data_IF_434347839752
#
_entry.id   IF_434347839752
#
_cell.length_a   1.000
_cell.length_b   1.000
_cell.length_c   1.000
_cell.angle_alpha   90.00
_cell.angle_beta   90.00
_cell.angle_gamma   90.00
#
_symmetry.space_group_name_H-M   'P 1'
#
loop_
_entity.id
_entity.type
_entity.pdbx_description
1 polymer ?
#
# COMPACT_ATOMS: atom_id res chain seq x y z
N UNK A 1 31.49 -0.61 49.19
CA UNK A 1 30.45 -1.76 48.50
C UNK A 1 31.32 -2.25 47.67
N UNK A 2 31.48 -3.51 47.59
CA UNK A 2 32.19 -4.37 46.71
C UNK A 2 31.88 -4.54 45.46
N UNK A 3 31.89 -4.03 44.37
CA UNK A 3 31.18 -4.65 43.15
C UNK A 3 31.98 -6.30 43.00
N UNK A 4 31.41 -7.12 43.27
CA UNK A 4 31.59 -8.47 43.02
C UNK A 4 31.70 -8.75 41.90
N UNK A 5 32.89 -9.30 41.04
CA UNK A 5 33.37 -9.84 40.42
C UNK A 5 32.60 -11.13 40.40
N UNK A 6 31.49 -11.77 39.20
CA UNK A 6 30.91 -13.05 39.67
C UNK A 6 32.36 -14.29 38.54
N UNK A 7 32.33 -15.27 39.94
CA UNK A 7 32.84 -15.85 39.28
C UNK A 7 32.40 -16.82 37.65
N UNK A 8 33.36 -16.42 37.11
CA UNK A 8 32.99 -16.79 35.52
C UNK A 8 33.13 -18.91 35.86
N UNK A 9 33.19 -19.48 36.79
CA UNK A 9 33.04 -20.89 37.38
C UNK A 9 31.55 -21.13 37.38
N UNK A 10 30.62 -19.81 37.50
CA UNK A 10 29.22 -20.48 38.20
C UNK A 10 28.13 -19.64 37.06
N UNK A 11 28.74 -19.65 35.88
CA UNK A 11 27.56 -19.20 34.93
C UNK A 11 26.55 -21.11 34.85
N UNK A 12 25.32 -20.58 35.27
CA UNK A 12 24.29 -21.40 35.23
C UNK A 12 23.87 -21.76 33.90
N UNK A 13 24.46 -22.88 33.41
CA UNK A 13 23.93 -22.59 31.40
C UNK A 13 22.49 -22.43 30.79
N UNK A 14 22.09 -23.49 32.35
CA UNK A 14 20.66 -23.42 31.83
C UNK A 14 19.90 -22.03 31.89
N UNK A 15 20.12 -21.41 32.97
CA UNK A 15 19.76 -19.75 33.69
C UNK A 15 20.08 -18.96 32.24
N UNK A 16 21.20 -19.23 31.83
CA UNK A 16 21.84 -17.90 30.52
C UNK A 16 21.00 -18.38 29.56
N UNK A 17 20.65 -20.22 28.85
CA UNK A 17 20.01 -20.30 28.23
C UNK A 17 18.46 -19.61 28.10
N UNK A 18 17.69 -19.76 29.23
CA UNK A 18 16.32 -19.06 29.29
C UNK A 18 16.46 -18.19 29.19
N UNK A 19 17.09 -17.20 29.84
CA UNK A 19 17.73 -15.73 29.28
C UNK A 19 17.72 -15.67 28.22
N UNK A 20 18.10 -15.99 27.52
CA UNK A 20 18.63 -15.32 26.13
C UNK A 20 17.37 -16.09 25.09
N UNK A 21 16.92 -17.54 25.59
CA UNK A 21 15.78 -17.71 25.00
C UNK A 21 14.30 -16.69 24.91
N UNK A 22 14.04 -15.88 26.15
CA UNK A 22 13.16 -14.79 26.65
C UNK A 22 13.28 -13.92 25.95
N UNK A 23 14.32 -13.33 26.18
CA UNK A 23 15.08 -12.33 26.14
C UNK A 23 15.25 -12.12 23.99
N UNK A 24 15.54 -13.82 23.35
CA UNK A 24 15.00 -13.39 21.94
C UNK A 24 13.89 -13.43 21.47
N UNK A 25 12.86 -14.24 22.35
CA UNK A 25 11.96 -14.62 21.85
C UNK A 25 10.42 -13.33 22.31
N UNK A 26 11.73 -12.09 23.22
CA UNK A 26 10.84 -11.15 23.65
C UNK A 26 11.55 -9.69 22.31
N UNK A 27 12.56 -9.87 22.00
CA UNK A 27 12.96 -8.65 21.20
C UNK A 27 12.38 -9.43 19.91
N UNK A 28 12.09 -10.63 19.16
CA UNK A 28 11.30 -11.02 18.16
C UNK A 28 9.97 -10.72 18.08
N UNK A 29 9.41 -10.60 19.34
CA UNK A 29 7.59 -10.48 19.62
C UNK A 29 7.69 -8.98 19.67
N UNK A 30 8.84 -8.17 20.00
CA UNK A 30 9.20 -6.08 20.12
C UNK A 30 9.08 -5.74 18.67
N UNK A 31 10.00 -6.55 17.80
CA UNK A 31 10.41 -6.03 16.65
C UNK A 31 9.10 -6.70 15.20
N UNK A 32 8.14 -7.91 16.01
CA UNK A 32 7.54 -8.04 14.65
C UNK A 32 5.98 -7.05 15.12
N UNK A 33 5.58 -6.91 16.37
CA UNK A 33 4.70 -6.01 17.44
C UNK A 33 5.35 -4.30 16.46
N UNK A 34 6.62 -3.79 16.71
CA UNK A 34 6.92 -3.10 15.93
C UNK A 34 7.16 -2.91 14.41
N UNK A 35 5.92 -2.03 13.69
CA UNK A 35 6.17 -2.27 12.29
C UNK A 35 6.99 -1.48 11.70
N UNK A 36 7.68 -0.63 12.18
CA UNK A 36 8.12 0.40 11.56
C UNK A 36 10.03 0.21 11.79
N UNK A 37 10.20 -0.77 12.25
CA UNK A 37 11.93 -1.39 12.16
C UNK A 37 13.05 -1.84 11.12
N UNK A 38 13.55 -1.30 10.67
CA UNK A 38 14.07 -1.93 9.30
C UNK A 38 14.22 -3.22 9.70
N UNK A 39 13.42 -4.02 8.85
CA UNK A 39 13.50 -5.76 8.50
C UNK A 39 15.20 -6.02 8.50
N UNK A 40 15.45 -7.20 9.22
CA UNK A 40 16.67 -7.89 9.16
C UNK A 40 16.70 -8.31 7.44
N UNK A 41 17.63 -7.82 6.98
CA UNK A 41 18.48 -8.35 5.55
C UNK A 41 18.09 -9.84 5.63
N UNK A 42 17.38 -10.53 4.71
CA UNK A 42 17.11 -11.68 4.02
C UNK A 42 18.77 -12.09 3.47
N UNK A 43 18.75 -13.68 4.88
CA UNK A 43 19.92 -13.75 4.43
C UNK A 43 20.41 -14.70 3.58
N UNK A 44 19.81 -14.68 2.32
CA UNK A 44 19.44 -15.55 1.39
C UNK A 44 20.28 -14.58 0.08
N UNK A 45 21.36 -15.09 -0.16
CA UNK A 45 21.95 -15.04 -1.48
C UNK A 45 21.01 -15.20 -2.90
N UNK A 46 20.54 -15.11 -3.00
CA UNK A 46 19.48 -15.62 -4.19
C UNK A 46 18.28 -15.12 -4.67
N UNK A 47 18.61 -13.56 -5.87
CA UNK A 47 17.36 -13.30 -6.23
C UNK A 47 16.07 -13.96 -5.89
N UNK A 48 14.97 -14.20 -5.49
CA UNK A 48 14.09 -15.08 -5.68
C UNK A 48 13.87 -14.51 -7.88
N UNK A 49 13.35 -15.28 -9.12
CA UNK A 49 13.32 -15.04 -10.02
C UNK A 49 11.48 -14.17 -9.31
N UNK A 50 11.20 -12.70 -9.74
CA UNK A 50 10.08 -11.94 -9.48
C UNK A 50 9.02 -13.10 -9.83
N UNK A 51 8.19 -13.54 -8.96
CA UNK A 51 6.85 -14.43 -8.97
C UNK A 51 5.81 -14.12 -10.05
N UNK A 52 5.42 -14.99 -10.88
CA UNK A 52 4.81 -14.75 -12.06
C UNK A 52 3.27 -14.32 -11.85
N UNK A 53 2.67 -13.10 -11.68
CA UNK A 53 1.24 -12.77 -11.11
C UNK A 53 0.77 -12.98 -12.76
N UNK A 54 -0.40 -13.62 -12.71
CA UNK A 54 -1.29 -13.38 -14.09
C UNK A 54 -1.90 -12.24 -14.24
N UNK A 55 -2.27 -11.90 -15.24
CA UNK A 55 -3.05 -10.72 -15.72
C UNK A 55 -4.17 -10.50 -15.20
N UNK A 56 -4.34 -9.22 -14.24
CA UNK A 56 -6.17 -9.14 -13.90
C UNK A 56 -6.59 -8.39 -15.09
N UNK A 57 -8.10 -9.15 -14.89
CA UNK A 57 -9.04 -8.33 -15.19
C UNK A 57 -9.73 -7.47 -15.08
N UNK A 58 -9.61 -6.94 -13.56
CA UNK A 58 -10.07 -6.07 -13.10
C UNK A 58 -9.92 -4.84 -13.62
N UNK A 59 -8.56 -4.52 -14.47
CA UNK A 59 -8.26 -3.61 -15.40
C UNK A 59 -9.05 -2.62 -15.90
N UNK A 60 -9.94 -3.45 -16.55
CA UNK A 60 -10.82 -2.94 -17.51
C UNK A 60 -12.27 -2.32 -16.67
N UNK A 61 -12.70 -2.55 -15.79
CA UNK A 61 -13.91 -2.74 -14.92
C UNK A 61 -14.33 -1.13 -14.55
N UNK A 62 -13.29 -0.14 -14.65
CA UNK A 62 -13.55 1.20 -14.82
C UNK A 62 -14.40 1.74 -16.20
N UNK A 63 -14.15 0.98 -17.19
CA UNK A 63 -14.64 1.31 -18.71
C UNK A 63 -15.86 -0.14 -18.63
N UNK A 64 -15.68 -1.14 -18.18
CA UNK A 64 -16.38 -2.18 -19.01
C UNK A 64 -17.89 -2.66 -17.84
N UNK A 65 -17.85 -2.10 -16.61
CA UNK A 65 -18.84 -1.94 -15.33
C UNK A 65 -19.51 -0.20 -15.49
N UNK A 66 -20.55 -0.20 -15.48
CA UNK A 66 -21.31 0.88 -15.58
C UNK A 66 -21.52 1.77 -14.20
N UNK A 67 -21.51 0.76 -13.36
CA UNK A 67 -21.08 1.39 -12.07
C UNK A 67 -20.03 2.24 -11.82
N UNK A 68 -18.78 0.87 -11.89
CA UNK A 68 -17.66 1.97 -12.21
C UNK A 68 -17.35 3.01 -12.87
N UNK A 69 -17.89 2.84 -13.92
CA UNK A 69 -17.71 3.45 -14.88
C UNK A 69 -18.27 5.08 -14.30
N UNK A 70 -19.41 4.74 -13.82
CA UNK A 70 -20.09 6.26 -13.70
C UNK A 70 -19.00 7.10 -11.91
N UNK A 71 -18.34 6.10 -11.05
CA UNK A 71 -17.79 6.92 -9.73
C UNK A 71 -16.12 7.85 -10.75
N UNK A 72 -15.89 6.83 -11.68
CA UNK A 72 -14.33 6.98 -12.48
C UNK A 72 -15.10 8.40 -13.28
N UNK A 73 -15.95 8.49 -14.12
CA UNK A 73 -17.02 9.99 -14.66
C UNK A 73 -17.20 10.91 -13.60
N UNK A 74 -17.15 10.55 -12.55
CA UNK A 74 -17.94 11.77 -11.22
C UNK A 74 -16.25 12.26 -10.70
N UNK A 75 -15.45 11.52 -10.56
CA UNK A 75 -14.07 11.90 -10.40
C UNK A 75 -13.04 12.57 -11.65
N UNK A 76 -13.78 12.30 -12.52
CA UNK A 76 -12.98 13.30 -13.87
C UNK A 76 -13.43 14.32 -13.88
N UNK A 77 -15.08 14.88 -14.02
CA UNK A 77 -15.60 16.04 -13.90
C UNK A 77 -15.11 16.86 -13.20
N UNK A 78 -14.61 16.37 -11.84
CA UNK A 78 -14.06 17.25 -11.01
C UNK A 78 -12.68 17.66 -11.03
N UNK A 79 -11.67 16.81 -11.65
CA UNK A 79 -10.16 16.93 -11.73
C UNK A 79 -10.29 17.74 -13.46
N UNK A 80 -11.31 17.33 -13.92
CA UNK A 80 -10.98 18.28 -15.52
C UNK A 80 -11.45 19.86 -15.07
N UNK A 81 -12.66 20.14 -14.07
CA UNK A 81 -13.23 21.50 -14.07
C UNK A 81 -12.21 22.29 -13.33
N UNK A 82 -10.82 21.43 -12.25
CA UNK A 82 -10.13 22.13 -11.77
C UNK A 82 -8.75 22.31 -13.22
N UNK A 83 -8.65 21.33 -14.06
CA UNK A 83 -7.29 21.46 -14.82
C UNK A 83 -7.93 22.90 -16.03
N UNK A 84 -9.61 23.10 -15.81
CA UNK A 84 -9.96 23.73 -16.88
C UNK A 84 -9.56 25.28 -16.03
N UNK A 85 -10.19 25.67 -14.82
CA UNK A 85 -10.50 26.73 -14.46
C UNK A 85 -9.01 27.25 -13.97
N UNK A 86 -8.07 26.72 -13.53
CA UNK A 86 -6.92 27.40 -13.36
C UNK A 86 -5.78 26.91 -14.40
N UNK A 87 -6.22 26.55 -15.83
CA UNK A 87 -5.93 27.06 -17.17
C UNK A 87 -4.55 26.04 -17.05
N UNK A 88 -4.26 24.45 -16.17
CA UNK A 88 -3.41 23.55 -16.25
C UNK A 88 -3.42 23.16 -17.75
N UNK A 89 -2.49 22.75 -18.04
CA UNK A 89 -1.68 22.04 -19.30
C UNK A 89 -2.26 20.06 -18.31
N UNK A 90 -2.24 19.59 -17.78
CA UNK A 90 -2.79 18.69 -17.29
C UNK A 90 -2.60 18.39 -15.31
N UNK A 91 -3.30 17.61 -14.92
CA UNK A 91 -2.98 17.16 -13.43
C UNK A 91 -2.50 15.55 -13.51
N UNK A 92 -1.85 15.08 -12.51
CA UNK A 92 -1.84 14.03 -12.33
C UNK A 92 -2.21 13.81 -10.68
N UNK A 93 -3.38 12.79 -10.69
CA UNK A 93 -3.57 12.43 -9.20
C UNK A 93 -3.44 10.66 -8.85
N UNK A 94 -2.75 10.55 -7.53
CA UNK A 94 -2.90 9.91 -7.23
C UNK A 94 -3.65 9.48 -5.68
N UNK A 95 -4.29 8.34 -5.92
CA UNK A 95 -4.93 7.96 -4.56
C UNK A 95 -4.07 6.42 -3.88
N UNK A 96 -3.30 6.84 -3.13
CA UNK A 96 -3.33 5.12 -2.24
C UNK A 96 -4.31 4.98 -1.37
N UNK A 97 -4.47 3.78 -1.52
CA UNK A 97 -5.58 3.38 -0.69
C UNK A 97 -5.43 1.73 0.32
N UNK A 98 -5.36 1.67 1.13
CA UNK A 98 -5.00 0.41 1.99
C UNK A 98 -6.00 0.62 3.55
N UNK A 99 -7.05 -0.36 3.89
CA UNK A 99 -7.70 -0.59 4.73
C UNK A 99 -8.57 0.82 4.56
N UNK A 100 -8.69 1.12 5.10
CA UNK A 100 -9.90 2.69 5.35
C UNK A 100 -9.27 3.92 5.67
N UNK A 101 -7.42 3.40 5.19
CA UNK A 101 -6.65 5.10 5.46
C UNK A 101 -6.60 5.06 3.63
N UNK A 102 -6.44 6.77 3.17
CA UNK A 102 -6.10 6.82 2.13
C UNK A 102 -5.28 8.45 2.03
N UNK A 103 -4.32 8.13 1.34
CA UNK A 103 -3.04 9.16 1.08
C UNK A 103 -2.86 9.52 -0.38
N UNK A 104 -3.34 10.80 -0.61
CA UNK A 104 -3.32 11.70 -1.75
C UNK A 104 -2.03 12.20 -2.21
N UNK A 105 -1.85 12.40 -3.53
CA UNK A 105 -1.23 13.37 -3.83
C UNK A 105 -1.81 13.75 -5.49
N UNK A 106 -1.45 15.24 -5.66
CA UNK A 106 -1.81 15.15 -6.53
C UNK A 106 -0.83 16.83 -7.38
N UNK A 107 -0.57 16.60 -8.43
CA UNK A 107 0.84 17.20 -9.21
C UNK A 107 -0.40 17.91 -10.67
N UNK A 108 -0.29 19.31 -10.90
CA UNK A 108 -0.17 19.99 -11.55
C UNK A 108 0.86 20.62 -12.86
N UNK A 109 0.10 21.26 -14.05
CA UNK A 109 1.49 21.18 -14.96
C UNK A 109 0.96 22.58 -15.80
N UNK A 110 1.90 23.66 -16.23
CA UNK A 110 1.61 24.42 -17.31
C UNK A 110 2.71 24.16 -18.16
N UNK A 111 2.23 23.72 -19.17
CA UNK A 111 3.26 23.79 -20.86
C UNK A 111 3.69 21.67 -19.46
N UNK A 112 5.19 21.94 -19.64
CA UNK A 112 6.02 20.58 -19.14
C UNK A 112 6.22 21.08 -17.11
N UNK A 113 6.11 22.18 -17.12
CA UNK A 113 6.27 22.66 -15.87
C UNK A 113 6.16 21.99 -14.70
N UNK A 114 6.25 21.86 -13.55
CA UNK A 114 5.16 21.71 -12.52
C UNK A 114 5.24 23.04 -11.82
N UNK A 115 3.51 22.63 -11.39
CA UNK A 115 2.89 23.97 -10.27
C UNK A 115 2.44 23.61 -9.02
N UNK A 116 2.97 24.62 -8.26
CA UNK A 116 2.99 24.41 -7.10
C UNK A 116 1.32 24.54 -6.31
N UNK A 117 0.54 23.71 -6.30
CA UNK A 117 -0.71 24.27 -5.96
C UNK A 117 -1.08 23.17 -4.65
N UNK A 118 -1.89 23.88 -3.50
CA UNK A 118 -2.57 23.17 -2.63
C UNK A 118 -4.44 23.11 -2.72
N UNK A 119 -4.59 21.14 -3.01
CA UNK A 119 -5.64 21.35 -3.38
C UNK A 119 -6.35 21.64 -1.59
N UNK A 120 -7.44 22.01 -1.62
CA UNK A 120 -8.24 22.13 -0.51
C UNK A 120 -8.75 20.80 0.07
N UNK A 121 -8.56 20.78 1.05
CA UNK A 121 -9.18 19.25 2.04
C UNK A 121 -10.25 18.59 1.87
N UNK A 122 -11.20 19.59 1.85
CA UNK A 122 -12.62 18.84 1.52
C UNK A 122 -12.96 18.33 -0.01
N UNK A 123 -11.72 18.57 -1.00
CA UNK A 123 -11.99 18.01 -1.99
C UNK A 123 -11.49 16.74 -2.21
N UNK A 124 -9.69 17.05 -1.43
CA UNK A 124 -9.40 15.51 -1.07
C UNK A 124 -10.25 14.45 -0.47
N UNK A 125 -10.49 14.47 0.56
CA UNK A 125 -11.44 13.65 0.81
C UNK A 125 -12.80 13.44 0.43
N UNK A 126 -13.11 14.01 -0.58
CA UNK A 126 -14.34 14.22 -1.46
C UNK A 126 -13.52 12.74 -2.80
N UNK A 127 -12.91 13.01 -3.62
CA UNK A 127 -11.89 12.66 -4.12
C UNK A 127 -11.49 10.97 -3.78
N UNK A 128 -10.93 10.66 -2.49
CA UNK A 128 -10.23 10.06 -1.88
C UNK A 128 -11.46 9.20 -1.29
N UNK A 129 -12.61 8.99 -0.82
CA UNK A 129 -14.01 8.66 -0.24
C UNK A 129 -14.59 8.03 -2.31
N UNK A 130 -14.50 8.28 -3.23
CA UNK A 130 -14.48 7.92 -4.30
C UNK A 130 -13.68 6.98 -4.94
N UNK A 131 -12.76 7.13 -4.51
CA UNK A 131 -12.00 5.87 -4.79
C UNK A 131 -12.19 4.83 -4.15
N UNK A 132 -12.51 4.88 -2.50
CA UNK A 132 -12.60 3.96 -2.00
C UNK A 132 -13.82 2.97 -2.30
N UNK A 133 -14.60 3.37 -2.40
CA UNK A 133 -16.02 3.33 -3.20
C UNK A 133 -15.76 2.53 -4.05
N UNK A 134 -15.13 3.31 -5.43
CA UNK A 134 -14.22 2.18 -6.74
C UNK A 134 -13.80 1.30 -6.41
N UNK A 135 -12.81 1.22 -5.09
CA UNK A 135 -11.87 -0.13 -4.86
C UNK A 135 -12.85 -0.76 -4.25
N UNK A 136 -13.94 -1.32 -3.80
CA UNK A 136 -14.75 -2.05 -2.88
C UNK A 136 -16.00 -2.37 -4.10
N UNK A 137 -16.48 -1.61 -4.99
CA UNK A 137 -16.70 -2.29 -6.30
C UNK A 137 -15.91 -2.80 -6.99
N UNK A 138 -14.86 -2.32 -7.36
CA UNK A 138 -14.32 -3.14 -8.36
C UNK A 138 -13.41 -4.67 -7.66
N UNK A 139 -13.36 -4.56 -6.21
CA UNK A 139 -12.95 -6.23 -5.88
C UNK A 139 -14.53 -6.74 -5.61
N UNK A 140 -15.82 -6.38 -5.31
CA UNK A 140 -16.73 -6.63 -5.22
C UNK A 140 -17.06 -8.13 -6.88
N UNK A 141 -16.59 -7.73 -7.72
CA UNK A 141 -16.88 -7.39 -9.10
C UNK A 141 -15.97 -9.01 -9.62
N UNK A 142 -14.59 -8.85 -9.05
CA UNK A 142 -13.51 -10.28 -9.08
C UNK A 142 -12.31 -9.75 -8.02
N UNK A 143 -13.37 -10.76 -6.69
CA UNK A 143 -12.46 -11.22 -5.43
C UNK A 143 -11.46 -11.80 -5.27
N UNK A 144 -11.22 -13.07 -6.46
CA UNK A 144 -10.23 -13.39 -6.27
C UNK A 144 -8.88 -12.47 -6.68
N UNK A 145 -8.91 -11.67 -7.49
CA UNK A 145 -7.57 -11.04 -7.70
C UNK A 145 -7.46 -9.99 -6.56
N UNK A 146 -8.02 -9.54 -5.74
CA UNK A 146 -7.83 -8.38 -4.40
C UNK A 146 -8.52 -7.09 -4.89
N UNK A 147 -8.30 -6.56 -3.99
CA UNK A 147 -8.06 -4.83 -4.48
C UNK A 147 -6.93 -4.37 -4.73
N UNK A 148 -6.79 -3.10 -5.13
CA UNK A 148 -5.58 -2.29 -5.57
C UNK A 148 -5.02 -1.21 -4.17
N UNK A 149 -4.54 -1.22 -4.57
CA UNK A 149 -3.55 -0.37 -3.66
C UNK A 149 -3.33 1.38 -3.90
N UNK A 150 -3.21 1.29 -4.99
CA UNK A 150 -3.29 2.36 -6.32
C UNK A 150 -3.97 2.53 -6.83
N UNK A 151 -4.72 4.08 -7.12
CA UNK A 151 -5.56 4.79 -8.23
C UNK A 151 -4.63 5.85 -8.84
N UNK A 152 -4.20 5.89 -9.99
CA UNK A 152 -3.49 7.08 -10.69
C UNK A 152 -4.43 7.22 -11.80
N UNK A 153 -4.77 9.04 -11.77
CA UNK A 153 -5.64 9.40 -12.63
C UNK A 153 -5.29 10.82 -13.35
N UNK A 154 -4.80 10.95 -14.72
CA UNK A 154 -4.30 12.06 -15.57
C UNK A 154 -5.21 12.50 -16.45
N UNK A 155 -5.60 13.79 -16.06
CA UNK A 155 -6.34 14.13 -16.72
C UNK A 155 -5.59 15.42 -17.84
N UNK A 156 -5.48 15.59 -19.27
CA UNK A 156 -5.31 16.90 -19.88
C UNK A 156 -5.78 17.82 -19.85
N UNK A 157 -5.72 19.05 -20.13
CA UNK A 157 -6.34 19.80 -20.97
C UNK A 157 -7.51 20.00 -22.00
N UNK A 158 -7.11 18.61 -22.77
CA UNK A 158 -8.26 18.15 -23.74
C UNK A 158 -9.36 17.42 -22.72
N UNK A 159 -9.62 17.21 -21.74
CA UNK A 159 -10.41 16.51 -21.04
C UNK A 159 -10.01 14.65 -21.05
N UNK A 160 -8.71 14.66 -21.86
CA UNK A 160 -8.56 13.12 -21.80
C UNK A 160 -8.17 12.74 -20.66
N UNK A 161 -8.52 11.25 -20.71
CA UNK A 161 -8.39 10.52 -19.24
C UNK A 161 -7.41 9.43 -19.36
N UNK A 162 -6.72 8.76 -18.54
CA UNK A 162 -5.52 8.19 -18.34
C UNK A 162 -6.06 7.46 -16.91
N UNK A 163 -6.06 6.42 -16.64
CA UNK A 163 -6.25 5.43 -15.89
C UNK A 163 -5.56 4.57 -15.35
N UNK A 164 -4.83 4.27 -14.24
CA UNK A 164 -4.28 3.11 -13.92
C UNK A 164 -4.07 2.55 -12.12
N UNK A 165 -4.47 1.37 -11.94
CA UNK A 165 -4.12 0.72 -10.55
C UNK A 165 -2.90 -0.07 -10.74
N UNK A 166 -2.86 0.33 -9.51
CA UNK A 166 -1.70 -0.65 -8.93
C UNK A 166 -1.89 -1.31 -7.48
N UNK A 167 -1.31 -3.04 -7.94
CA UNK A 167 -2.34 -4.14 -6.89
C UNK A 167 -0.83 -4.92 -6.45
N UNK A 168 0.25 -4.81 -7.51
CA UNK A 168 1.35 -6.09 -6.89
C UNK A 168 2.61 -5.29 -6.39
N UNK A 169 2.37 -3.63 -7.03
CA UNK A 169 4.09 -2.81 -6.87
C UNK A 169 3.58 -1.88 -5.15
N UNK A 170 4.66 -2.16 -4.24
CA UNK A 170 4.81 -1.53 -2.97
C UNK A 170 5.60 -0.31 -3.57
N UNK A 171 4.87 0.57 -3.83
CA UNK A 171 5.68 2.08 -4.34
C UNK A 171 6.29 2.66 -2.88
N UNK A 172 7.41 3.47 -2.96
CA UNK A 172 8.01 4.32 -2.15
C UNK A 172 6.79 4.79 -0.88
N UNK A 173 6.03 5.84 -2.00
CA UNK A 173 4.57 5.84 -1.11
C UNK A 173 3.95 4.92 0.03
N UNK A 174 3.88 4.07 -0.75
CA UNK A 174 3.65 2.86 -0.06
C UNK A 174 4.20 2.62 1.53
N UNK A 175 5.45 2.18 1.05
CA UNK A 175 6.51 2.15 2.48
C UNK A 175 6.36 3.28 3.23
N UNK A 176 6.11 4.32 2.75
CA UNK A 176 6.72 5.58 3.93
C UNK A 176 5.14 6.07 4.73
N UNK A 177 4.62 5.81 4.60
CA UNK A 177 2.88 6.12 4.37
C UNK A 177 2.28 4.87 5.38
N UNK A 178 2.79 3.80 4.85
CA UNK A 178 1.67 2.58 5.60
C UNK A 178 2.37 1.21 6.16
N UNK A 179 2.24 1.26 7.66
CA UNK A 179 2.53 -0.02 8.30
C UNK A 179 2.43 -1.24 7.64
N UNK A 180 3.10 -2.36 7.84
CA UNK A 180 2.77 -3.46 7.36
C UNK A 180 1.71 -3.85 7.85
N UNK A 181 1.41 -3.42 9.32
CA UNK A 181 -0.26 -3.93 9.63
C UNK A 181 -1.30 -3.64 8.63
N UNK A 182 -1.39 -2.71 8.31
CA UNK A 182 -2.40 -1.91 7.42
C UNK A 182 -2.75 -2.48 6.25
N UNK A 183 -1.55 -3.18 5.69
CA UNK A 183 -1.71 -4.47 4.41
C UNK A 183 -2.15 -5.51 4.94
N UNK A 184 -2.03 -5.77 6.28
CA UNK A 184 -2.45 -7.17 6.83
C UNK A 184 -3.82 -6.88 7.00
N UNK A 185 -4.63 -6.00 7.17
CA UNK A 185 -5.78 -5.71 7.81
C UNK A 185 -6.56 -5.57 6.69
N UNK A 186 -6.10 -4.85 5.53
CA UNK A 186 -6.79 -4.60 4.09
C UNK A 186 -6.52 -5.46 3.39
N UNK A 187 -5.97 -7.24 3.62
CA UNK A 187 -6.00 -8.14 3.10
C UNK A 187 -7.01 -8.99 3.58
N UNK A 188 -7.04 -8.90 5.16
CA UNK A 188 -8.13 -9.57 5.83
C UNK A 188 -9.36 -9.09 5.25
N UNK A 189 -9.41 -7.64 4.67
CA UNK A 189 -10.49 -6.80 4.11
C UNK A 189 -10.81 -7.71 2.21
N UNK A 190 -10.39 -7.53 2.04
CA UNK A 190 -9.83 -8.03 0.39
C UNK A 190 -8.64 -9.08 0.31
N UNK A 191 -9.16 -10.52 0.71
CA UNK A 191 -8.48 -11.51 0.50
C UNK A 191 -8.63 -11.62 -0.94
N UNK A 192 -7.37 -12.64 -1.71
CA UNK A 192 -7.07 -12.89 -2.87
C UNK A 192 -6.45 -14.05 -3.00
N UNK A 193 -6.92 -14.77 -3.96
CA UNK A 193 -6.08 -15.80 -4.41
C UNK A 193 -4.53 -16.18 -4.28
N UNK A 194 -3.92 -17.00 -3.79
CA UNK A 194 -2.39 -17.20 -3.73
C UNK A 194 -1.47 -16.52 -4.92
N UNK A 195 -2.26 -16.82 -6.21
CA UNK A 195 -1.43 -16.49 -7.78
C UNK A 195 -1.40 -15.36 -7.99
N UNK A 196 -2.34 -14.64 -7.19
CA UNK A 196 -2.34 -12.42 -7.08
C UNK A 196 -1.54 -11.71 -5.65
N UNK A 197 -1.14 -12.96 -5.36
CA UNK A 197 -0.43 -12.25 -3.80
C UNK A 197 1.09 -12.09 -4.06
N UNK A 198 1.40 -10.65 -4.21
CA UNK A 198 3.44 -10.34 -4.70
C UNK A 198 3.94 -10.74 -3.87
N UNK A 199 4.98 -11.37 -4.25
CA UNK A 199 6.04 -11.06 -2.93
C UNK A 199 5.92 -10.51 -1.54
N UNK A 200 6.30 -9.23 -1.62
CA UNK A 200 6.18 -8.12 -0.53
C UNK A 200 4.88 -8.42 0.20
N UNK A 201 3.21 -8.87 0.21
CA UNK A 201 2.67 -9.14 0.48
C UNK A 201 2.44 -10.07 1.53
N UNK A 202 3.04 -11.26 0.37
CA UNK A 202 2.86 -12.56 1.40
C UNK A 202 3.96 -12.75 2.29
N UNK A 203 5.20 -11.97 2.06
CA UNK A 203 6.58 -11.74 3.53
C UNK A 203 5.76 -10.76 4.64
N UNK A 204 4.92 -10.19 4.60
CA UNK A 204 4.26 -9.50 5.14
C UNK A 204 2.95 -10.66 6.20
N UNK A 205 2.32 -11.17 5.48
CA UNK A 205 1.17 -12.19 5.91
C UNK A 205 2.06 -12.92 6.18
N UNK A 206 3.04 -13.99 5.99
CA UNK A 206 3.69 -15.09 6.58
C UNK A 206 4.01 -14.43 7.88
N UNK A 207 4.78 -13.28 8.11
CA UNK A 207 5.30 -13.02 9.38
C UNK A 207 4.03 -12.67 10.39
N UNK A 208 3.45 -12.48 9.89
CA UNK A 208 1.71 -11.86 10.89
C UNK A 208 0.93 -13.14 10.87
N UNK A 209 1.68 -14.12 10.55
CA UNK A 209 1.30 -15.67 11.11
C UNK A 209 -0.35 -15.96 10.04
N UNK A 210 -0.59 -15.00 9.20
CA UNK A 210 -1.72 -15.22 7.81
C UNK A 210 -1.59 -15.90 7.12
N UNK A 211 -2.69 -16.99 6.67
CA UNK A 211 -2.39 -18.10 6.01
C UNK A 211 -2.92 -17.65 4.85
N UNK A 212 -3.31 -17.80 3.59
CA UNK A 212 -3.62 -17.13 2.49
C UNK A 212 -3.19 -18.40 1.28
#
# INVERSE_FOLDING_TARGET
MNGGIVDLDFIDDERNKEFWSWYLTDCIKTACSDDRLPYPASTSKVTPSAKYIPYRTQLNLWKDDEKCCAYVNSIKEILAKMVAYAQWSKCDFYCYTVENTSYTKIYYYRGNEPVQFRLGINVTIHLSGKIEKLKDLMYSLCPQEGAFYLCKITIDKGNNMDIRFGYDTRYEELKKVFRDSDFSEDFSKYPRAEKFIPDWLADILKRKRISF
#
